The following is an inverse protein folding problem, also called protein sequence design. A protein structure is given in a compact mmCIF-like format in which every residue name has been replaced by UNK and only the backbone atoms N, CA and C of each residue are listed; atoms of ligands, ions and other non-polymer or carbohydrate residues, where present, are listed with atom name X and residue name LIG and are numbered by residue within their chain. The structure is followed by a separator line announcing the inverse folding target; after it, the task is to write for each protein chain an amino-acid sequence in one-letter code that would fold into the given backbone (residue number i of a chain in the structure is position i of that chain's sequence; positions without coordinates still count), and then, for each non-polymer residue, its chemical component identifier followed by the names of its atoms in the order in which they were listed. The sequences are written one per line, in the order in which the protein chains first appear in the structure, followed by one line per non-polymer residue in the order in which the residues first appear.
data_IF_513761416772
#
_entry.id   IF_513761416772
#
_cell.length_a   1.000
_cell.length_b   1.000
_cell.length_c   1.000
_cell.angle_alpha   90.00
_cell.angle_beta   90.00
_cell.angle_gamma   90.00
#
_symmetry.space_group_name_H-M   'P 1'
#
loop_
_entity.id
_entity.type
_entity.pdbx_description
1 polymer ?
#
# COMPACT_ATOMS: atom_id res chain seq x y z
N UNK A 1 -6.21 9.17 -9.49
CA UNK A 1 -5.19 7.90 -10.01
C UNK A 1 -4.53 7.85 -10.87
N UNK A 2 -3.31 8.33 -10.83
CA UNK A 2 -2.66 7.86 -12.19
C UNK A 2 -2.54 6.55 -12.69
N UNK A 3 -3.36 6.29 -13.90
CA UNK A 3 -3.43 4.75 -14.03
C UNK A 3 -1.66 4.75 -15.01
N UNK A 4 -0.76 5.61 -15.35
CA UNK A 4 0.39 5.16 -15.69
C UNK A 4 1.43 4.45 -13.97
N UNK A 5 0.63 4.97 -13.08
CA UNK A 5 2.06 4.22 -11.87
C UNK A 5 1.36 3.04 -11.63
N UNK A 6 0.27 2.64 -11.95
CA UNK A 6 -0.41 1.40 -12.00
C UNK A 6 0.14 0.53 -12.64
N UNK A 7 0.16 1.18 -13.84
CA UNK A 7 0.39 0.27 -15.28
C UNK A 7 2.03 0.01 -15.13
N UNK A 8 2.55 0.85 -14.60
CA UNK A 8 4.20 0.89 -14.42
C UNK A 8 4.67 -0.51 -13.14
N UNK A 9 4.04 -0.09 -12.08
CA UNK A 9 4.09 -1.17 -10.95
C UNK A 9 3.57 -2.19 -11.37
N UNK A 10 2.25 -2.72 -12.17
CA UNK A 10 2.35 -3.90 -12.65
C UNK A 10 2.82 -4.77 -13.00
N UNK A 11 3.70 -3.74 -14.18
CA UNK A 11 4.77 -4.48 -14.97
C UNK A 11 6.02 -5.14 -14.61
N UNK A 12 6.32 -4.80 -13.13
CA UNK A 12 6.96 -5.21 -12.22
C UNK A 12 6.41 -6.61 -11.25
N UNK A 13 5.00 -6.21 -10.93
CA UNK A 13 4.75 -7.41 -10.63
C UNK A 13 4.16 -8.55 -11.43
N UNK A 14 4.53 -8.66 -12.70
CA UNK A 14 4.75 -9.75 -13.97
C UNK A 14 5.39 -10.03 -14.08
N UNK A 15 6.89 -9.44 -14.19
CA UNK A 15 8.09 -10.34 -14.48
C UNK A 15 8.16 -10.64 -12.75
N UNK A 16 8.17 -10.34 -12.09
CA UNK A 16 8.71 -11.31 -10.97
C UNK A 16 7.86 -12.40 -10.21
N UNK A 17 6.44 -12.41 -10.85
CA UNK A 17 5.19 -13.00 -10.19
C UNK A 17 4.96 -14.17 -11.69
N UNK A 18 5.20 -14.01 -12.72
CA UNK A 18 4.18 -15.08 -13.60
C UNK A 18 3.25 -14.73 -13.65
N UNK A 19 2.27 -14.01 -12.49
CA UNK A 19 1.19 -13.74 -13.04
C UNK A 19 0.51 -12.78 -14.31
N UNK A 20 -0.34 -13.25 -14.58
CA UNK A 20 -1.03 -12.55 -16.23
C UNK A 20 -1.56 -11.11 -16.19
N UNK A 21 -0.96 -10.14 -17.40
CA UNK A 21 -1.11 -8.83 -17.45
C UNK A 21 -2.42 -8.30 -16.14
N UNK A 22 -3.87 -8.83 -16.48
CA UNK A 22 -4.59 -8.16 -15.83
C UNK A 22 -4.79 -8.76 -14.18
N UNK A 23 -4.48 -9.35 -14.00
CA UNK A 23 -4.03 -9.90 -12.65
C UNK A 23 -2.72 -9.29 -11.76
N UNK A 24 -2.04 -8.55 -12.48
CA UNK A 24 -0.47 -7.96 -12.23
C UNK A 24 -1.43 -6.34 -11.97
N UNK A 25 -1.84 -5.92 -12.92
CA UNK A 25 -2.95 -4.90 -12.81
C UNK A 25 -3.54 -4.68 -11.99
N UNK A 26 -4.78 -5.25 -11.32
CA UNK A 26 -5.21 -5.00 -10.33
C UNK A 26 -4.75 -5.11 -9.12
N UNK A 27 -3.35 -5.61 -8.64
CA UNK A 27 -2.49 -5.53 -8.05
C UNK A 27 -1.67 -4.55 -7.94
N UNK A 28 -1.42 -3.62 -8.88
CA UNK A 28 -0.85 -2.71 -9.26
C UNK A 28 -1.97 -1.60 -8.49
N UNK A 29 -2.96 -1.45 -9.42
CA UNK A 29 -4.03 -1.01 -9.25
C UNK A 29 -3.90 -0.75 -7.68
N UNK A 30 -4.23 -1.95 -6.93
CA UNK A 30 -4.69 -1.74 -5.18
C UNK A 30 -3.18 -1.12 -4.29
N UNK A 31 -1.98 -1.11 -5.19
CA UNK A 31 -0.98 -0.54 -4.39
C UNK A 31 -0.86 0.63 -4.59
N UNK A 32 -1.20 1.20 -5.91
CA UNK A 32 -0.79 2.90 -5.83
C UNK A 32 -2.20 3.21 -5.62
N UNK A 33 -3.42 2.69 -5.57
CA UNK A 33 -4.60 3.29 -5.04
C UNK A 33 -4.37 3.45 -3.07
N UNK A 34 -3.72 2.36 -2.91
CA UNK A 34 -3.77 2.31 -1.11
C UNK A 34 -2.48 3.60 -1.12
N UNK A 35 -1.47 3.45 -1.86
CA UNK A 35 -0.44 4.63 -1.82
C UNK A 35 -0.78 6.11 -1.79
N UNK A 36 -2.02 6.27 -2.83
CA UNK A 36 -2.33 7.34 -3.16
C UNK A 36 -3.12 7.85 -2.22
N UNK A 37 -4.75 7.16 -1.52
CA UNK A 37 -5.49 7.61 -0.37
C UNK A 37 -4.96 7.94 0.65
N UNK A 38 -3.60 7.02 1.06
CA UNK A 38 -3.09 7.61 2.82
C UNK A 38 -2.46 8.93 2.86
N UNK A 39 -1.41 8.76 1.56
CA UNK A 39 -0.37 9.98 1.28
C UNK A 39 -1.90 11.18 1.04
N UNK A 40 -3.27 11.53 0.48
CA UNK A 40 -3.70 12.43 0.78
C UNK A 40 -4.72 12.70 1.81
N UNK A 41 -4.51 11.70 2.74
CA UNK A 41 -5.18 11.60 4.26
C UNK A 41 -3.79 12.30 4.98
N UNK A 42 -2.99 11.86 5.01
CA UNK A 42 -1.40 12.34 5.39
C UNK A 42 -1.47 14.41 5.67
N UNK A 43 -1.83 14.36 3.78
CA UNK A 43 -1.78 16.03 3.73
C UNK A 43 -2.97 17.08 4.81
N UNK A 44 -3.95 16.00 4.40
CA UNK A 44 -5.34 16.86 4.29
C UNK A 44 -5.08 16.97 6.41
N UNK A 45 -4.05 16.28 7.05
CA UNK A 45 -3.98 16.36 8.60
C UNK A 45 -2.60 17.11 9.17
N UNK A 46 -2.17 18.02 8.49
CA UNK A 46 -1.22 19.01 8.30
C UNK A 46 0.07 17.97 9.12
N UNK A 47 0.59 16.91 8.81
CA UNK A 47 1.69 15.82 8.65
C UNK A 47 1.96 15.98 10.17
N UNK A 48 0.59 15.88 11.34
CA UNK A 48 1.01 15.46 12.29
C UNK A 48 1.77 13.95 12.79
N UNK A 49 1.68 13.31 11.98
CA UNK A 49 2.74 11.93 11.94
C UNK A 49 3.65 12.47 10.37
N UNK A 50 5.42 12.22 11.15
CA UNK A 50 5.96 12.44 10.55
C UNK A 50 6.28 11.42 9.37
N UNK A 51 6.62 11.97 7.93
CA UNK A 51 6.35 11.68 6.25
C UNK A 51 6.83 10.35 6.54
N UNK A 52 8.62 10.04 6.90
CA UNK A 52 9.18 8.85 6.80
C UNK A 52 8.22 7.52 7.42
N UNK A 53 7.60 8.07 9.05
CA UNK A 53 6.88 7.16 9.78
C UNK A 53 5.29 7.12 9.27
N UNK A 54 4.95 7.56 8.17
CA UNK A 54 3.36 7.49 7.59
C UNK A 54 4.00 6.41 6.25
N UNK A 55 5.01 6.80 5.74
CA UNK A 55 5.65 5.83 4.44
C UNK A 55 5.33 4.66 4.66
N UNK A 56 6.37 4.61 6.45
CA UNK A 56 6.74 2.98 6.88
C UNK A 56 5.70 2.20 6.90
N UNK A 57 4.22 2.92 7.68
CA UNK A 57 3.12 2.04 8.11
C UNK A 57 2.76 1.46 6.89
N UNK A 58 2.19 2.57 6.03
CA UNK A 58 2.05 2.18 4.16
C UNK A 58 2.77 0.94 3.88
N UNK A 59 3.77 1.02 3.83
CA UNK A 59 4.70 0.24 3.44
C UNK A 59 4.74 -1.39 4.22
N UNK A 60 4.71 -1.49 5.16
CA UNK A 60 4.29 -2.48 6.00
C UNK A 60 3.29 -2.56 5.56
N UNK A 61 1.89 -1.87 5.88
CA UNK A 61 0.76 -2.38 5.55
C UNK A 61 0.48 -3.38 4.12
N UNK A 62 1.22 -2.54 3.13
CA UNK A 62 0.78 -3.50 1.70
C UNK A 62 1.77 -4.45 1.68
N UNK A 63 3.12 -5.10 2.61
CA UNK A 63 3.52 -5.97 2.48
C UNK A 63 2.94 -6.89 3.19
N UNK A 64 2.94 -6.98 4.77
CA UNK A 64 2.73 -7.85 5.46
C UNK A 64 1.03 -7.76 6.25
N UNK A 65 0.05 -7.20 5.74
CA UNK A 65 -1.13 -6.88 6.38
C UNK A 65 -0.85 -6.16 7.79
N UNK A 66 -2.79 -5.62 7.73
CA UNK A 66 -2.48 -5.51 9.44
C UNK A 66 -2.50 -6.42 10.59
N UNK A 67 -2.30 -7.34 10.06
CA UNK A 67 -1.73 -8.99 11.30
C UNK A 67 -0.32 -8.36 11.80
N UNK A 68 0.18 -7.60 10.85
CA UNK A 68 1.56 -7.30 11.22
C UNK A 68 1.77 -6.28 12.35
N UNK A 69 1.13 -5.74 12.24
CA UNK A 69 0.83 -4.86 13.96
C UNK A 69 0.65 -5.99 15.40
N UNK A 70 1.51 -4.74 16.22
CA UNK A 70 0.78 -6.01 17.79
C UNK A 70 -0.69 -5.66 18.23
N UNK A 71 -0.77 -6.47 18.49
CA UNK A 71 -2.09 -7.47 18.74
C UNK A 71 -2.12 -6.67 20.75
N UNK A 72 -2.53 -6.07 20.70
CA UNK A 72 -2.83 -5.68 22.47
C UNK A 72 -3.31 -7.26 23.08
N UNK A 73 -2.71 -7.80 24.21
CA UNK A 73 -2.93 -8.69 25.15
C UNK A 73 -4.34 -8.78 25.49
N UNK A 74 -5.24 -9.24 24.95
CA UNK A 74 -7.25 -9.48 25.38
C UNK A 74 -7.95 -9.01 24.23
N UNK A 75 -7.19 -8.90 23.28
CA UNK A 75 -8.24 -8.09 22.05
C UNK A 75 -8.86 -9.39 21.20
N UNK A 76 -8.52 -10.33 21.48
CA UNK A 76 -8.82 -11.46 21.15
C UNK A 76 -9.59 -12.63 22.11
N UNK A 77 -9.70 -12.16 22.95
CA UNK A 77 -10.57 -13.08 24.63
C UNK A 77 -12.05 -12.49 24.06
#
# INVERSE_FOLDING_TARGET
MTYECARAVSAVIAVDTGLPEESAMMLGVGLIGTAQVTARYWLNRDGRLPLEKAAEFVAQLQWRGISSFPIEPGALG
#
